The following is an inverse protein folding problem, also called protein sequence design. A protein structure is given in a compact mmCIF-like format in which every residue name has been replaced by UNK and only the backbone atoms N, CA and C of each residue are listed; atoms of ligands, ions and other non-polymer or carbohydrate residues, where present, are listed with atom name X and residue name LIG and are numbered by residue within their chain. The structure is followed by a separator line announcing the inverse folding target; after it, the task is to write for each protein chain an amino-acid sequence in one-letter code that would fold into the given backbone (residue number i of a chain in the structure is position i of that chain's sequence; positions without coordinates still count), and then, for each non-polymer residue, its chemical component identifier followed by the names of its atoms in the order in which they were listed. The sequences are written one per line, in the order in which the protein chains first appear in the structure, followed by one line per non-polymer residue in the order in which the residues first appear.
data_IF_194853588635
#
_entry.id   IF_194853588635
#
_cell.length_a   1.000
_cell.length_b   1.000
_cell.length_c   1.000
_cell.angle_alpha   90.00
_cell.angle_beta   90.00
_cell.angle_gamma   90.00
#
_symmetry.space_group_name_H-M   'P 1'
#
loop_
_entity.id
_entity.type
_entity.pdbx_description
1 polymer ?
#
# COMPACT_ATOMS: atom_id res chain seq x y z
N UNK A 1 -18.34 6.03 -5.54
CA UNK A 1 -18.80 4.73 -6.22
C UNK A 1 -17.64 4.45 -7.24
N UNK A 2 -16.66 5.05 -7.17
CA UNK A 2 -15.90 5.01 -8.81
C UNK A 2 -14.12 4.07 -8.11
N UNK A 3 -13.93 3.42 -8.55
CA UNK A 3 -12.87 2.27 -8.68
C UNK A 3 -11.21 3.78 -8.34
N UNK A 4 -10.70 3.24 -7.35
CA UNK A 4 -9.37 4.09 -6.99
C UNK A 4 -8.31 3.44 -6.92
N UNK A 5 -7.51 4.19 -6.61
CA UNK A 5 -5.70 3.57 -7.03
C UNK A 5 -5.36 5.09 -6.52
N UNK A 6 -3.92 5.18 -5.62
CA UNK A 6 -2.79 6.01 -5.74
C UNK A 6 -1.33 5.32 -5.80
N UNK A 7 -0.44 6.23 -5.72
CA UNK A 7 0.77 5.55 -5.58
C UNK A 7 1.52 6.54 -4.40
N UNK A 8 2.35 6.06 -3.32
CA UNK A 8 3.02 7.28 -2.29
C UNK A 8 4.17 6.19 -2.32
N UNK A 9 4.45 6.40 -1.17
CA UNK A 9 6.20 6.28 -0.71
C UNK A 9 6.36 6.91 0.88
N UNK A 10 7.04 6.10 1.36
CA UNK A 10 7.35 6.41 3.11
C UNK A 10 6.77 7.58 3.79
N UNK A 11 7.25 9.20 4.00
CA UNK A 11 6.38 10.35 4.46
C UNK A 11 5.17 10.13 3.58
N UNK A 12 4.80 9.98 2.46
CA UNK A 12 3.71 9.81 1.51
C UNK A 12 3.06 8.89 2.45
N UNK A 13 3.28 7.66 2.86
CA UNK A 13 2.26 6.96 2.97
C UNK A 13 1.52 6.93 4.25
N UNK A 14 2.77 7.86 5.31
CA UNK A 14 2.56 8.12 6.52
C UNK A 14 1.46 9.13 6.93
N UNK A 15 1.30 9.96 6.01
CA UNK A 15 0.43 11.23 5.28
C UNK A 15 -1.12 10.52 5.15
N UNK A 16 -1.48 8.77 5.02
CA UNK A 16 -2.41 8.34 4.50
C UNK A 16 -2.71 7.47 5.42
N UNK A 17 -2.13 7.37 6.87
CA UNK A 17 -2.27 6.34 7.77
C UNK A 17 -3.89 6.62 7.97
N UNK A 18 -4.42 8.42 8.36
CA UNK A 18 -5.66 8.20 8.74
C UNK A 18 -6.80 8.06 8.06
N UNK A 19 -6.62 8.37 6.79
CA UNK A 19 -7.78 8.00 6.05
C UNK A 19 -7.55 6.57 5.22
N UNK A 20 -6.69 5.63 5.54
CA UNK A 20 -6.18 4.29 5.42
C UNK A 20 -7.57 3.12 6.24
N UNK A 21 -7.23 4.04 7.94
CA UNK A 21 -8.51 3.63 8.64
C UNK A 21 -10.14 3.24 8.12
N UNK A 22 -10.32 4.91 7.47
CA UNK A 22 -11.31 5.07 7.13
C UNK A 22 -11.83 4.44 5.79
N UNK A 23 -11.18 4.23 5.00
CA UNK A 23 -10.88 3.56 3.47
C UNK A 23 -11.67 1.88 4.24
N UNK A 24 -10.41 1.09 5.08
CA UNK A 24 -10.55 0.00 5.33
C UNK A 24 -12.06 -0.23 6.66
N UNK A 25 -12.33 0.65 7.24
CA UNK A 25 -13.23 0.54 8.25
C UNK A 25 -14.62 0.43 7.48
N UNK A 26 -14.75 1.59 6.34
CA UNK A 26 -15.66 1.76 5.32
C UNK A 26 -15.68 0.17 4.24
N UNK A 27 -15.49 -0.77 4.45
CA UNK A 27 -14.87 -1.48 3.33
C UNK A 27 -14.85 -1.13 1.80
N UNK A 28 -14.14 -0.27 1.67
CA UNK A 28 -13.94 0.48 0.50
C UNK A 28 -12.96 -0.41 -0.42
N UNK A 29 -13.18 -0.70 -1.93
CA UNK A 29 -12.48 -1.59 -2.43
C UNK A 29 -11.19 -0.69 -2.91
N UNK A 30 -10.21 -0.11 -3.07
CA UNK A 30 -9.17 0.31 -3.26
C UNK A 30 -7.54 -0.10 -3.57
N UNK A 31 -6.76 0.44 -4.25
CA UNK A 31 -5.74 -0.52 -4.35
C UNK A 31 -4.61 0.72 -3.99
N UNK A 32 -3.52 0.58 -3.32
CA UNK A 32 -2.33 1.25 -3.03
C UNK A 32 -1.37 0.93 -3.42
N UNK A 33 -0.41 1.42 -4.24
CA UNK A 33 0.75 0.91 -5.13
C UNK A 33 1.95 1.59 -4.65
N UNK A 34 3.01 1.49 -3.37
CA UNK A 34 4.20 1.86 -2.27
C UNK A 34 4.66 0.88 -3.26
N UNK A 35 5.89 1.97 -3.48
CA UNK A 35 7.27 1.70 -3.51
C UNK A 35 7.87 2.08 -2.48
N UNK A 36 8.39 0.74 -1.56
CA UNK A 36 8.64 0.55 -0.08
C UNK A 36 10.16 1.50 0.01
N UNK A 37 9.80 2.67 0.45
CA UNK A 37 10.71 3.37 0.83
C UNK A 37 11.02 3.91 2.40
N UNK A 38 12.45 4.03 2.97
CA UNK A 38 12.69 4.36 4.32
C UNK A 38 12.02 5.74 4.96
N UNK A 39 11.54 5.76 5.95
CA UNK A 39 11.20 6.70 6.95
C UNK A 39 12.71 7.49 7.48
N UNK A 40 12.18 8.73 7.33
CA UNK A 40 13.27 9.72 7.75
C UNK A 40 13.27 9.60 9.59
N UNK A 41 14.10 8.67 9.82
CA UNK A 41 14.53 9.14 11.42
C UNK A 41 15.78 9.96 11.47
N UNK A 42 16.85 9.63 11.97
CA UNK A 42 17.75 10.51 12.13
C UNK A 42 18.24 11.13 10.85
N UNK A 43 18.43 10.68 9.69
CA UNK A 43 18.41 11.32 8.43
C UNK A 43 17.05 10.92 7.30
N UNK A 44 17.38 11.62 6.22
CA UNK A 44 16.79 11.13 5.42
C UNK A 44 16.77 10.37 4.32
N UNK A 45 15.92 9.32 3.95
CA UNK A 45 16.46 8.48 2.94
C UNK A 45 15.62 8.39 1.43
N UNK A 46 16.38 8.26 0.54
CA UNK A 46 14.88 7.76 -0.28
C UNK A 46 15.36 6.28 -0.90
N UNK A 47 15.85 5.42 -0.28
CA UNK A 47 16.23 4.21 -0.83
C UNK A 47 14.82 3.21 -0.51
N UNK A 48 14.89 2.29 -0.56
CA UNK A 48 14.34 0.94 0.08
C UNK A 48 14.51 0.36 1.03
N UNK A 49 13.23 0.08 2.24
CA UNK A 49 13.28 -0.51 2.89
C UNK A 49 11.86 -0.59 3.23
N UNK A 50 11.65 -1.49 4.53
CA UNK A 50 10.15 -1.76 4.45
C UNK A 50 8.91 -0.72 6.03
N UNK A 51 9.80 0.15 6.43
CA UNK A 51 9.90 0.78 7.29
C UNK A 51 8.41 1.76 7.09
N UNK A 52 8.42 2.35 6.05
CA UNK A 52 6.72 2.69 5.50
C UNK A 52 5.67 1.70 5.64
N UNK A 53 5.73 0.70 4.74
CA UNK A 53 4.71 -0.62 5.11
C UNK A 53 4.30 -0.92 6.53
N UNK A 54 5.20 -1.32 7.07
CA UNK A 54 5.36 -1.68 8.32
C UNK A 54 4.77 -0.33 9.36
N UNK A 55 4.55 0.80 9.08
CA UNK A 55 3.87 1.21 9.37
C UNK A 55 2.45 1.73 9.52
N UNK A 56 2.18 0.52 8.30
CA UNK A 56 0.62 1.00 8.65
C UNK A 56 0.02 -0.36 8.35
N UNK A 57 0.58 -1.80 8.90
CA UNK A 57 -0.08 -2.76 8.99
C UNK A 57 -1.30 -2.93 9.68
N UNK A 58 -1.35 -2.04 10.54
CA UNK A 58 -2.52 -1.80 11.60
C UNK A 58 -3.79 -1.30 11.22
N UNK A 59 -3.60 -0.51 9.81
CA UNK A 59 -4.63 0.46 9.60
C UNK A 59 -5.66 -0.68 8.84
N UNK A 60 -5.17 -1.93 9.24
CA UNK A 60 -6.55 -2.83 8.20
C UNK A 60 -6.60 -2.90 6.65
N UNK A 61 -5.59 -2.83 5.64
CA UNK A 61 -5.32 -3.43 4.16
C UNK A 61 -4.53 -4.43 4.47
N UNK A 62 -5.16 -5.28 3.34
CA UNK A 62 -4.44 -6.30 3.28
C UNK A 62 -3.04 -5.64 2.23
N UNK A 63 -2.08 -6.52 2.60
CA UNK A 63 -0.97 -6.07 2.37
C UNK A 63 -0.15 -7.62 1.35
N UNK A 64 0.46 -7.00 -0.06
CA UNK A 64 0.77 -7.98 -0.96
C UNK A 64 2.19 -7.53 -1.45
N UNK A 65 2.98 -8.48 -1.14
CA UNK A 65 4.67 -8.06 -1.09
C UNK A 65 4.76 -8.81 -2.94
N UNK A 66 6.19 -8.11 -3.62
CA UNK A 66 6.59 -8.76 -4.88
C UNK A 66 7.64 -8.75 -5.07
N UNK A 67 8.71 -9.54 -5.36
CA UNK A 67 9.86 -9.72 -4.63
C UNK A 67 10.47 -9.23 -6.46
N UNK A 68 10.17 -9.23 -7.86
CA UNK A 68 10.62 -8.78 -8.85
C UNK A 68 9.22 -8.18 -10.02
N UNK A 69 10.09 -7.67 -10.94
CA UNK A 69 9.54 -6.60 -11.60
C UNK A 69 8.50 -7.40 -12.63
N UNK A 70 8.55 -9.00 -12.77
CA UNK A 70 7.13 -9.90 -13.32
C UNK A 70 6.10 -9.67 -12.26
N UNK A 71 6.73 -10.42 -11.23
CA UNK A 71 5.70 -10.63 -9.93
C UNK A 71 5.08 -8.44 -9.71
N UNK A 72 5.36 -7.73 -9.73
CA UNK A 72 5.17 -6.48 -9.60
C UNK A 72 3.68 -6.21 -10.61
N UNK A 73 3.97 -6.75 -11.92
CA UNK A 73 3.06 -6.57 -12.77
C UNK A 73 1.49 -8.07 -12.74
N UNK A 74 2.64 -8.61 -12.47
CA UNK A 74 1.05 -10.20 -12.49
C UNK A 74 0.57 -10.19 -10.94
N UNK A 75 0.90 -9.53 -10.64
CA UNK A 75 0.54 -9.72 -8.84
C UNK A 75 -0.39 -8.22 -8.41
N UNK A 76 -0.03 -6.62 -8.86
CA UNK A 76 -1.06 -6.36 -9.06
C UNK A 76 -2.12 -5.75 -9.54
N UNK A 77 -2.74 -6.68 -10.84
CA UNK A 77 -3.82 -7.41 -11.13
C UNK A 77 -4.37 -7.86 -10.21
N UNK A 78 -4.10 -9.32 -9.39
CA UNK A 78 -4.12 -9.22 -8.54
C UNK A 78 -4.71 -8.85 -7.38
N UNK A 79 -4.43 -7.71 -6.72
CA UNK A 79 -4.40 -7.34 -5.71
C UNK A 79 -6.04 -6.37 -6.09
N UNK A 80 -5.82 -5.70 -6.94
CA UNK A 80 -7.08 -4.94 -7.75
C UNK A 80 -8.56 -6.25 -7.40
N UNK A 81 -8.30 -7.33 -8.32
CA UNK A 81 -9.65 -8.18 -8.12
C UNK A 81 -9.81 -8.93 -6.68
N UNK A 82 -8.77 -8.96 -5.90
CA UNK A 82 -9.10 -9.70 -5.11
C UNK A 82 -9.93 -8.35 -4.14
N UNK A 83 -9.53 -6.99 -3.96
CA UNK A 83 -9.72 -5.83 -2.89
C UNK A 83 -11.58 -5.79 -3.97
N UNK A 84 -11.98 -5.44 -4.91
CA UNK A 84 -13.39 -5.54 -5.77
C UNK A 84 -14.20 -6.71 -5.02
N UNK A 85 -13.55 -8.01 -4.83
CA UNK A 85 -14.27 -9.16 -4.56
C UNK A 85 -14.37 -9.15 -3.11
N UNK A 86 -13.39 -8.91 -2.07
CA UNK A 86 -13.37 -8.81 -0.69
C UNK A 86 -13.68 -7.82 -0.18
N UNK A 87 -13.60 -6.41 -1.01
CA UNK A 87 -14.34 -5.50 0.17
C UNK A 87 -13.32 -5.03 0.79
N UNK A 88 -11.92 -5.59 1.07
CA UNK A 88 -10.90 -5.32 1.82
C UNK A 88 -10.35 -4.06 0.76
N UNK A 89 -9.47 -3.06 1.25
CA UNK A 89 -8.91 -2.67 0.15
C UNK A 89 -7.05 -3.28 0.41
N UNK A 90 -6.52 -2.84 -0.81
CA UNK A 90 -5.37 -3.70 -1.03
C UNK A 90 -3.66 -2.76 -1.15
N UNK A 91 -2.54 -3.06 0.05
CA UNK A 91 -1.35 -2.33 -0.28
C UNK A 91 -0.66 -3.66 -0.76
N UNK A 92 -0.28 -3.00 -2.25
CA UNK A 92 0.58 -3.71 -3.25
C UNK A 92 2.06 -2.80 -3.27
N UNK A 93 3.17 -3.98 -2.96
CA UNK A 93 3.88 -3.22 -2.47
C UNK A 93 5.41 -4.05 -3.11
N UNK A 94 6.29 -2.89 -3.00
CA UNK A 94 7.88 -3.47 -3.86
C UNK A 94 8.50 -2.58 -3.43
N UNK A 95 10.40 -3.36 -3.50
CA UNK A 95 11.37 -2.54 -2.86
C UNK A 95 11.55 -1.72 -3.91
#
# INVERSE_FOLDING_TARGET
GALTTTYTASQGLLLMIPNMYKIAGELLPGVFHVTARSLAAQALSIFGDHSDVMSTRQTGFAMLATGSVQEVMDLAAVAHLASIKSRIPFMHFFD
#
